data_IF_987623216228
#
_entry.id   IF_987623216228
#
_cell.length_a   1.000
_cell.length_b   1.000
_cell.length_c   1.000
_cell.angle_alpha   90.00
_cell.angle_beta   90.00
_cell.angle_gamma   90.00
#
_symmetry.space_group_name_H-M   'P 1'
#
loop_
_entity.id
_entity.type
_entity.pdbx_description
1 polymer ?
#
# COMPACT_ATOMS: atom_id res chain seq x y z
N UNK A 1 -0.27 1.66 0.86
CA UNK A 1 -0.34 0.40 -0.31
C UNK A 1 -1.70 -0.07 0.06
N UNK A 2 -2.32 -0.44 -1.03
CA UNK A 2 -3.70 -1.09 -1.14
C UNK A 2 -3.36 -2.79 -1.69
N UNK A 3 -4.42 -3.68 -1.32
CA UNK A 3 -3.82 -5.31 -1.38
C UNK A 3 -5.40 -5.52 -2.03
N UNK A 4 -5.47 -6.38 -3.03
CA UNK A 4 -6.38 -7.15 -3.85
C UNK A 4 -6.83 -8.07 -4.61
N UNK A 5 -7.13 -9.13 -4.39
CA UNK A 5 -7.24 -10.38 -5.02
C UNK A 5 -8.14 -10.01 -6.31
N UNK A 6 -7.61 -10.93 -7.41
CA UNK A 6 -8.25 -11.03 -8.54
C UNK A 6 -8.67 -12.52 -8.45
N UNK A 7 -9.81 -12.73 -8.89
CA UNK A 7 -10.57 -14.38 -9.18
C UNK A 7 -11.37 -14.36 -10.41
N UNK A 8 -10.75 -15.50 -11.50
CA UNK A 8 -12.09 -16.31 -12.30
C UNK A 8 -12.04 -17.61 -12.35
N UNK A 9 -13.13 -17.83 -13.04
CA UNK A 9 -13.43 -19.74 -12.63
C UNK A 9 -13.44 -20.09 -14.38
N UNK A 10 -13.41 -21.16 -14.44
CA UNK A 10 -13.16 -21.72 -15.84
C UNK A 10 -13.31 -23.47 -15.83
N UNK A 11 -14.02 -23.89 -16.66
CA UNK A 11 -13.64 -25.24 -17.03
C UNK A 11 -12.70 -26.13 -17.21
N UNK A 12 -11.62 -25.65 -17.72
CA UNK A 12 -9.88 -25.72 -17.51
C UNK A 12 -9.15 -24.80 -16.31
N UNK A 13 -8.06 -25.20 -16.36
CA UNK A 13 -6.86 -24.39 -15.35
C UNK A 13 -6.92 -23.62 -16.58
N UNK A 14 -6.20 -24.07 -17.74
CA UNK A 14 -5.61 -23.27 -18.36
C UNK A 14 -6.48 -21.52 -19.15
N UNK A 15 -7.97 -21.86 -19.24
CA UNK A 15 -8.89 -21.05 -19.30
C UNK A 15 -8.80 -20.04 -17.67
N UNK A 16 -8.77 -20.79 -16.90
CA UNK A 16 -9.20 -19.72 -15.57
C UNK A 16 -7.89 -18.75 -15.39
N UNK A 17 -6.65 -19.66 -15.91
CA UNK A 17 -5.03 -18.80 -15.64
C UNK A 17 -5.25 -17.55 -16.57
N UNK A 18 -6.06 -17.60 -17.94
CA UNK A 18 -6.07 -16.75 -18.99
C UNK A 18 -6.84 -15.53 -18.61
N UNK A 19 -7.82 -16.05 -18.64
CA UNK A 19 -8.89 -14.93 -17.80
C UNK A 19 -8.63 -14.46 -16.32
N UNK A 20 -7.81 -14.74 -15.83
CA UNK A 20 -6.98 -13.77 -14.35
C UNK A 20 -6.23 -13.32 -14.93
N UNK A 21 -5.49 -13.62 -15.89
CA UNK A 21 -4.23 -12.83 -16.39
C UNK A 21 -4.30 -11.57 -17.23
N UNK A 22 -5.94 -11.61 -18.35
CA UNK A 22 -6.50 -10.57 -18.66
C UNK A 22 -7.60 -10.04 -17.62
N UNK A 23 -7.47 -9.94 -16.71
CA UNK A 23 -8.26 -8.80 -15.63
C UNK A 23 -6.83 -8.73 -15.00
N UNK A 24 -5.61 -9.56 -14.72
CA UNK A 24 -4.47 -8.36 -14.26
C UNK A 24 -4.03 -7.32 -14.88
N UNK A 25 -3.96 -7.70 -16.36
CA UNK A 25 -3.45 -7.02 -17.61
C UNK A 25 -4.55 -5.21 -17.77
N UNK A 26 -5.71 -5.41 -17.65
CA UNK A 26 -6.41 -4.83 -17.45
C UNK A 26 -6.55 -3.53 -16.68
N UNK A 27 -6.35 -3.96 -15.18
CA UNK A 27 -6.08 -3.47 -13.77
C UNK A 27 -4.73 -2.59 -13.98
N UNK A 28 -3.92 -3.51 -14.28
CA UNK A 28 -2.67 -3.04 -14.57
C UNK A 28 -2.78 -1.56 -15.42
N UNK A 29 -3.54 -1.61 -15.99
CA UNK A 29 -3.59 -0.49 -17.41
C UNK A 29 -4.31 0.73 -17.01
N UNK A 30 -5.40 0.47 -16.03
CA UNK A 30 -5.93 0.88 -15.38
C UNK A 30 -5.28 2.02 -13.84
N UNK A 31 -4.18 1.55 -13.36
CA UNK A 31 -3.38 1.66 -12.29
C UNK A 31 -2.48 2.84 -13.04
N UNK A 32 -1.91 2.46 -14.25
CA UNK A 32 -1.14 3.10 -15.12
C UNK A 32 -1.54 4.79 -15.77
N UNK A 33 -3.06 4.43 -15.85
CA UNK A 33 -3.70 5.23 -16.33
C UNK A 33 -4.53 6.49 -14.87
N UNK A 34 -4.06 5.95 -13.90
CA UNK A 34 -4.32 6.67 -12.41
C UNK A 34 -3.11 7.30 -12.23
N UNK A 35 -1.97 7.49 -13.13
CA UNK A 35 -0.65 7.63 -12.86
C UNK A 35 0.12 7.04 -11.75
N UNK A 36 -0.02 6.19 -11.64
CA UNK A 36 0.44 4.74 -10.24
C UNK A 36 1.68 3.84 -11.42
N UNK A 37 2.83 4.11 -11.21
CA UNK A 37 4.09 3.39 -12.14
C UNK A 37 4.20 1.78 -11.88
N UNK A 38 4.37 0.70 -13.09
CA UNK A 38 4.26 -0.28 -13.07
C UNK A 38 5.19 -0.87 -12.15
N UNK A 39 6.31 -0.20 -11.35
CA UNK A 39 7.29 -0.59 -10.30
C UNK A 39 6.61 -0.19 -8.95
N UNK A 40 5.36 0.22 -9.08
CA UNK A 40 4.37 0.46 -7.47
C UNK A 40 3.67 -0.60 -7.38
N UNK A 41 3.33 -1.65 -8.55
CA UNK A 41 2.62 -2.72 -8.63
C UNK A 41 3.13 -4.27 -8.23
N UNK A 42 2.70 -4.51 -7.53
CA UNK A 42 3.39 -6.20 -7.33
C UNK A 42 2.33 -7.08 -7.43
N UNK A 43 2.62 -7.84 -8.46
CA UNK A 43 1.92 -9.31 -8.60
C UNK A 43 1.98 -10.54 -8.46
N UNK A 44 1.47 -11.35 -7.87
CA UNK A 44 1.89 -12.70 -7.22
C UNK A 44 1.42 -13.45 -8.20
N UNK A 45 2.01 -15.09 -8.16
CA UNK A 45 1.79 -15.65 -9.10
C UNK A 45 0.34 -16.21 -8.95
N UNK A 46 -0.26 -16.97 -10.27
CA UNK A 46 -1.81 -17.61 -9.96
C UNK A 46 -1.57 -18.64 -9.12
N UNK A 47 -2.49 -18.55 -8.09
CA UNK A 47 -2.75 -19.73 -7.47
C UNK A 47 -4.27 -20.32 -8.16
N UNK A 48 -3.81 -21.91 -8.44
CA UNK A 48 -5.22 -22.59 -9.01
C UNK A 48 -5.68 -23.77 -8.53
N UNK A 49 -6.82 -23.51 -8.15
CA UNK A 49 -7.66 -24.70 -7.56
C UNK A 49 -8.76 -24.94 -7.84
N UNK A 50 -9.25 -26.26 -7.79
CA UNK A 50 -10.56 -27.04 -8.24
C UNK A 50 -11.71 -26.20 -7.87
N UNK A 51 -12.38 -25.89 -8.22
CA UNK A 51 -13.99 -25.12 -7.56
C UNK A 51 -14.26 -25.52 -6.39
N UNK A 52 -14.62 -26.86 -6.92
CA UNK A 52 -15.47 -27.72 -5.73
C UNK A 52 -14.92 -28.00 -4.39
N UNK A 53 -13.47 -27.45 -4.23
CA UNK A 53 -12.78 -26.92 -2.79
C UNK A 53 -13.06 -25.61 -1.95
N UNK A 54 -13.88 -24.39 -2.93
CA UNK A 54 -14.07 -23.31 -2.55
C UNK A 54 -15.73 -23.61 -2.30
N UNK A 55 -16.68 -24.32 -3.10
CA UNK A 55 -17.99 -24.02 -3.08
C UNK A 55 -18.20 -25.64 -3.35
N UNK A 56 -18.87 -26.14 -2.83
CA UNK A 56 -19.72 -27.42 -2.88
C UNK A 56 -20.82 -27.38 -3.81
N UNK A 57 -20.66 -27.91 -4.89
CA UNK A 57 -21.19 -28.36 -6.48
C UNK A 57 -20.86 -27.94 -7.08
N UNK A 58 -19.94 -26.89 -7.21
CA UNK A 58 -19.13 -26.43 -8.24
C UNK A 58 -17.96 -26.75 -9.18
N UNK A 59 -18.22 -26.85 -10.27
CA UNK A 59 -17.41 -27.80 -11.03
C UNK A 59 -16.24 -26.78 -12.09
N UNK A 60 -14.97 -27.24 -12.35
CA UNK A 60 -14.17 -26.45 -13.26
C UNK A 60 -12.77 -26.17 -12.32
N UNK A 61 -12.15 -24.92 -12.57
CA UNK A 61 -11.20 -24.61 -11.74
C UNK A 61 -10.85 -22.76 -11.58
N UNK A 62 -10.93 -22.79 -10.41
CA UNK A 62 -10.80 -20.96 -9.70
C UNK A 62 -9.33 -20.66 -9.94
N UNK A 63 -8.91 -19.38 -10.92
CA UNK A 63 -7.46 -19.28 -10.03
C UNK A 63 -7.30 -17.43 -9.55
N UNK A 64 -6.51 -17.38 -8.99
CA UNK A 64 -6.18 -16.52 -7.97
C UNK A 64 -5.06 -15.66 -8.05
N UNK A 65 -5.36 -14.34 -8.04
CA UNK A 65 -3.87 -13.57 -8.10
C UNK A 65 -3.90 -12.91 -7.29
N UNK A 66 -2.95 -12.40 -6.13
CA UNK A 66 -3.32 -11.15 -5.33
C UNK A 66 -2.31 -10.04 -5.73
N UNK A 67 -2.52 -9.16 -6.28
CA UNK A 67 -1.84 -7.45 -5.93
C UNK A 67 -1.91 -6.65 -5.05
N UNK A 68 -0.79 -6.05 -5.16
CA UNK A 68 -0.38 -5.02 -4.22
C UNK A 68 -0.45 -3.91 -4.64
N UNK A 69 -0.51 -2.64 -4.89
CA UNK A 69 -0.17 -1.11 -5.31
C UNK A 69 -0.13 0.21 -4.18
N UNK A 70 1.00 0.46 -4.69
CA UNK A 70 1.59 1.99 -4.06
C UNK A 70 1.20 3.10 -4.46
N UNK A 71 0.46 3.99 -3.92
CA UNK A 71 0.61 5.20 -4.77
C UNK A 71 0.70 6.16 -3.22
N UNK A 72 1.52 7.44 -3.72
CA UNK A 72 1.52 8.60 -2.76
C UNK A 72 0.28 9.50 -3.06
N UNK A 73 -0.80 9.38 -3.51
CA UNK A 73 -2.07 9.93 -3.84
C UNK A 73 -2.99 9.41 -2.88
N UNK A 74 -2.57 9.69 -1.34
CA UNK A 74 -3.70 9.17 -0.12
C UNK A 74 -4.98 9.69 -0.43
N UNK A 75 -5.50 10.98 -1.15
CA UNK A 75 -6.50 11.29 -1.10
C UNK A 75 -7.64 10.77 -2.28
N UNK A 76 -7.18 9.93 -2.76
CA UNK A 76 -7.64 9.39 -4.06
C UNK A 76 -8.11 7.94 -4.01
N UNK A 77 -7.77 7.34 -2.50
CA UNK A 77 -7.06 5.96 -2.36
C UNK A 77 -8.97 4.91 -2.65
N UNK A 78 -9.98 6.17 -2.08
CA UNK A 78 -11.44 5.45 -2.06
C UNK A 78 -11.93 5.51 -3.51
N UNK A 79 -11.09 6.50 -3.90
CA UNK A 79 -12.06 5.89 -5.73
C UNK A 79 -11.20 5.01 -6.23
N UNK A 80 -10.00 4.40 -5.89
CA UNK A 80 -9.00 3.79 -6.21
C UNK A 80 -9.77 2.28 -5.89
N UNK A 81 -9.90 2.46 -4.53
CA UNK A 81 -10.37 0.87 -4.09
C UNK A 81 -12.17 0.66 -4.93
N UNK A 82 -12.85 1.77 -5.33
CA UNK A 82 -14.23 1.62 -5.78
C UNK A 82 -13.84 1.23 -7.59
N UNK A 83 -13.06 1.88 -8.13
CA UNK A 83 -12.81 1.62 -9.14
C UNK A 83 -12.16 0.14 -9.40
N UNK A 84 -11.19 -0.25 -8.35
CA UNK A 84 -10.65 -1.85 -8.52
C UNK A 84 -12.07 -2.61 -8.44
N UNK A 85 -12.93 -2.43 -7.13
CA UNK A 85 -14.09 -3.48 -7.26
C UNK A 85 -15.32 -3.53 -8.71
N UNK A 86 -15.13 -2.22 -9.01
CA UNK A 86 -16.09 -2.29 -10.81
C UNK A 86 -15.56 -2.92 -11.73
N UNK A 87 -13.97 -3.09 -11.69
CA UNK A 87 -13.07 -3.84 -12.59
C UNK A 87 -12.82 -5.46 -12.07
N UNK A 88 -13.03 -5.87 -10.94
CA UNK A 88 -13.28 -6.91 -10.44
C UNK A 88 -12.40 -7.88 -10.05
N UNK A 89 -12.38 -6.67 -8.74
CA UNK A 89 -11.26 -6.81 -7.87
C UNK A 89 -11.84 -7.74 -6.61
N UNK A 90 -12.09 -8.91 -5.94
CA UNK A 90 -13.17 -9.96 -5.29
C UNK A 90 -13.14 -8.98 -4.20
N UNK A 91 -11.54 -8.83 -3.55
CA UNK A 91 -11.42 -8.57 -2.26
C UNK A 91 -10.41 -7.73 -2.58
N UNK A 92 -10.69 -6.27 -1.80
CA UNK A 92 -9.57 -5.02 -1.35
C UNK A 92 -9.26 -5.00 -0.10
N UNK A 93 -8.32 -5.41 0.47
CA UNK A 93 -8.02 -4.94 2.02
C UNK A 93 -7.77 -3.61 2.21
N UNK A 94 -7.74 -3.16 3.00
CA UNK A 94 -8.15 -2.05 4.01
C UNK A 94 -6.48 -1.24 3.77
N UNK A 95 -6.48 0.17 2.99
CA UNK A 95 -5.07 0.98 3.05
C UNK A 95 -4.21 0.79 3.66
N UNK A 96 -2.86 0.58 3.87
CA UNK A 96 -1.66 0.88 4.65
C UNK A 96 -1.19 2.44 4.72
N UNK A 97 -1.40 3.26 5.28
CA UNK A 97 -0.98 4.56 5.08
C UNK A 97 0.30 4.12 5.77
N UNK A 98 1.50 4.79 5.38
CA UNK A 98 3.31 4.82 5.65
C UNK A 98 3.49 6.36 5.41
N UNK A 99 4.37 6.73 6.07
CA UNK A 99 5.10 8.03 5.44
C UNK A 99 6.22 6.95 4.45
N UNK A 100 6.67 8.38 3.61
CA UNK A 100 8.16 8.05 2.77
C UNK A 100 9.00 8.38 3.52
N UNK A 101 9.78 7.28 3.46
CA UNK A 101 11.58 7.85 4.06
C UNK A 101 11.10 8.13 5.61
N UNK A 102 11.02 7.27 6.36
CA UNK A 102 10.47 7.59 7.93
C UNK A 102 11.39 7.46 8.79
N UNK A 103 12.74 6.86 8.53
CA UNK A 103 14.06 7.16 8.77
C UNK A 103 13.97 8.67 8.81
N UNK A 104 14.47 9.10 7.78
CA UNK A 104 14.58 10.47 7.18
C UNK A 104 13.96 11.35 8.38
N UNK A 105 12.72 11.47 8.11
CA UNK A 105 11.65 11.97 9.31
C UNK A 105 12.06 11.86 10.91
N UNK A 106 12.68 10.50 11.10
CA UNK A 106 12.83 10.47 12.48
C UNK A 106 14.16 10.95 12.92
N UNK A 107 15.50 11.31 11.91
CA UNK A 107 16.47 11.88 12.00
C UNK A 107 16.24 13.55 11.75
N UNK A 108 15.81 13.87 11.43
CA UNK A 108 15.22 15.30 11.51
C UNK A 108 14.09 15.79 12.56
N UNK A 109 13.57 14.79 13.13
CA UNK A 109 13.21 14.97 14.36
C UNK A 109 13.70 14.25 15.64
N UNK A 110 14.48 14.02 15.32
CA UNK A 110 15.77 14.22 16.59
C UNK A 110 16.55 15.28 16.63
N UNK A 111 17.09 15.56 15.38
CA UNK A 111 18.06 17.01 15.08
C UNK A 111 16.92 18.40 15.70
N UNK A 112 15.83 18.55 15.62
CA UNK A 112 15.21 19.23 15.74
C UNK A 112 14.81 19.23 17.21
N UNK A 113 14.88 17.76 18.04
CA UNK A 113 14.34 17.65 19.04
C UNK A 113 15.94 18.49 20.03
N UNK A 114 16.65 18.14 19.26
CA UNK A 114 18.59 18.34 20.67
C UNK A 114 18.65 19.64 19.94
N UNK A 115 18.41 20.47 18.93
CA UNK A 115 18.38 22.02 18.94
C UNK A 115 17.38 22.46 19.83
N UNK A 116 16.43 22.16 19.85
CA UNK A 116 15.26 22.71 20.98
C UNK A 116 15.96 22.44 22.70
N UNK A 117 16.69 21.21 22.88
CA UNK A 117 17.05 21.15 24.27
C UNK A 117 18.42 21.99 24.38
N UNK A 118 19.24 22.09 23.80
CA UNK A 118 20.53 22.64 23.32
C UNK A 118 19.65 24.65 23.91
N UNK A 119 18.86 24.91 23.23
CA UNK A 119 18.20 26.09 23.08
C UNK A 119 17.79 26.44 24.53
N UNK A 120 16.97 25.16 25.23
CA UNK A 120 16.07 25.92 26.93
C UNK A 120 17.79 25.42 27.44
N UNK A 121 18.31 24.78 27.64
CA UNK A 121 19.90 24.97 27.94
C UNK A 121 20.49 26.09 27.94
N UNK A 122 20.83 26.37 27.45
CA UNK A 122 21.22 27.95 27.21
C UNK A 122 20.39 29.22 27.74
N UNK A 123 18.91 28.80 27.40
CA UNK A 123 18.45 29.99 27.98
C UNK A 123 18.49 29.71 29.91
N UNK A 124 18.39 28.60 30.54
CA UNK A 124 18.75 28.46 31.76
C UNK A 124 19.81 28.76 32.38
N UNK A 125 21.15 28.20 31.70
CA UNK A 125 22.16 28.57 31.67
C UNK A 125 22.84 30.47 31.88
N UNK A 126 22.12 30.80 30.74
CA UNK A 126 21.46 32.54 31.04
C UNK A 126 21.07 32.79 31.83
N UNK A 127 20.07 32.65 32.48
CA UNK A 127 19.29 32.93 33.68
C UNK A 127 20.04 33.19 35.05
N UNK A 128 20.64 31.59 34.90
CA UNK A 128 21.63 31.78 36.15
C UNK A 128 22.70 32.21 36.30
N UNK A 129 23.65 32.67 35.12
CA UNK A 129 24.34 33.80 34.95
C UNK A 129 24.53 34.76 35.03
N UNK A 130 23.17 35.46 35.44
CA UNK A 130 23.01 36.65 35.39
C UNK A 130 22.50 36.83 37.23
N UNK A 131 22.77 35.63 38.16
CA UNK A 131 22.68 35.99 39.36
C UNK A 131 23.97 35.73 40.00
N UNK A 132 25.04 35.33 39.10
CA UNK A 132 26.32 35.20 39.53
C UNK A 132 27.07 36.76 39.08
N UNK A 133 26.63 37.18 38.24
CA UNK A 133 27.43 38.73 37.98
C UNK A 133 26.92 39.82 38.98
N UNK A 134 26.01 39.47 39.89
CA UNK A 134 24.92 40.44 40.91
C UNK A 134 25.71 40.49 41.82
N UNK A 135 27.09 39.52 42.54
CA UNK A 135 27.51 39.62 43.35
C UNK A 135 29.03 40.54 43.02
#
# INVERSE_FOLDING_TARGET
MVSFSLTATDPSALGASNQVQSKVQTITNLLEASSISEEDIFVSQPQIVPANTLVQGTTGFQSIISMAVKTVHVTSVSDLISNLYANGAAVVSQPVLSAGDQKKLEDEAFDQALKDAKTQAGKIASKNWKFIKKI
#
